data_IF_635948976830
#
_entry.id   IF_635948976830
#
_cell.length_a   1.000
_cell.length_b   1.000
_cell.length_c   1.000
_cell.angle_alpha   90.00
_cell.angle_beta   90.00
_cell.angle_gamma   90.00
#
_symmetry.space_group_name_H-M   'P 1'
#
loop_
_entity.id
_entity.type
_entity.pdbx_description
1 polymer ?
#
# COMPACT_ATOMS: atom_id res chain seq x y z
N UNK A 1 18.38 -10.94 4.31
CA UNK A 1 16.69 -11.10 2.95
C UNK A 1 15.99 -11.98 4.27
N UNK A 2 16.39 -12.86 4.99
CA UNK A 2 15.18 -13.52 5.89
C UNK A 2 14.79 -12.94 7.29
N UNK A 3 15.47 -11.70 7.57
CA UNK A 3 14.88 -10.89 8.69
C UNK A 3 13.36 -10.57 7.61
N UNK A 4 13.51 -10.21 6.09
CA UNK A 4 12.28 -9.61 5.85
C UNK A 4 10.99 -10.61 4.64
N UNK A 5 11.36 -11.70 5.77
CA UNK A 5 10.38 -12.80 5.74
C UNK A 5 9.72 -12.86 6.92
N UNK A 6 10.20 -12.51 8.11
CA UNK A 6 9.93 -12.75 9.46
C UNK A 6 8.14 -12.13 10.16
N UNK A 7 7.44 -12.36 10.51
CA UNK A 7 6.78 -11.23 10.61
C UNK A 7 6.85 -9.93 11.55
N UNK A 8 6.06 -9.44 11.84
CA UNK A 8 6.48 -8.12 12.45
C UNK A 8 4.98 -7.25 13.09
N UNK A 9 5.68 -6.51 13.89
CA UNK A 9 4.22 -6.21 14.76
C UNK A 9 3.18 -5.43 14.39
N UNK A 10 3.34 -4.83 13.36
CA UNK A 10 2.59 -3.89 12.42
C UNK A 10 2.19 -4.47 10.76
N UNK A 11 2.66 -5.77 10.60
CA UNK A 11 3.18 -6.43 9.51
C UNK A 11 1.86 -7.58 9.50
N UNK A 12 1.96 -8.56 10.95
CA UNK A 12 1.37 -9.22 10.88
C UNK A 12 1.38 -10.41 9.81
N UNK A 13 2.18 -10.76 9.31
CA UNK A 13 2.40 -11.86 8.13
C UNK A 13 2.44 -13.59 8.72
N UNK A 14 1.79 -13.74 10.20
CA UNK A 14 1.98 -14.28 11.18
C UNK A 14 0.05 -14.81 11.68
N UNK A 15 -0.69 -13.54 10.98
CA UNK A 15 -2.04 -13.60 11.50
C UNK A 15 -2.63 -14.45 10.92
N UNK A 16 -3.76 -15.60 11.15
CA UNK A 16 -4.62 -16.18 10.15
C UNK A 16 -5.23 -15.35 8.91
N UNK A 17 -5.77 -14.91 9.90
CA UNK A 17 -6.60 -13.61 8.74
C UNK A 17 -5.85 -13.02 7.64
N UNK A 18 -4.78 -12.45 7.96
CA UNK A 18 -4.19 -12.34 6.49
C UNK A 18 -3.80 -13.52 5.80
N UNK A 19 -2.82 -14.39 6.09
CA UNK A 19 -2.27 -15.73 5.64
C UNK A 19 -3.75 -15.88 4.89
N UNK A 20 -4.60 -16.00 5.28
CA UNK A 20 -5.91 -16.54 4.35
C UNK A 20 -6.35 -15.45 3.32
N UNK A 21 -6.20 -14.03 3.52
CA UNK A 21 -6.15 -12.71 2.55
C UNK A 21 -5.43 -13.63 1.49
N UNK A 22 -4.31 -13.53 1.67
CA UNK A 22 -3.21 -13.25 0.95
C UNK A 22 -3.35 -14.70 -0.50
N UNK A 23 -3.40 -15.75 0.51
CA UNK A 23 -3.77 -17.20 -0.24
C UNK A 23 -5.25 -16.82 -1.20
N UNK A 24 -6.14 -16.49 -0.70
CA UNK A 24 -7.29 -16.16 -1.67
C UNK A 24 -6.86 -15.39 -2.74
N UNK A 25 -6.14 -13.94 -2.68
CA UNK A 25 -6.30 -13.06 -3.70
C UNK A 25 -4.90 -13.84 -4.47
N UNK A 26 -4.19 -14.66 -4.08
CA UNK A 26 -2.85 -15.43 -5.64
C UNK A 26 -3.38 -15.72 -5.93
N UNK A 27 -4.45 -17.10 -5.20
CA UNK A 27 -4.99 -18.28 -6.19
C UNK A 27 -4.12 -19.60 -6.29
N UNK A 28 -4.36 -19.82 -7.69
CA UNK A 28 -3.29 -21.14 -7.88
C UNK A 28 -1.86 -20.31 -8.46
N UNK A 29 -1.91 -19.40 -8.82
CA UNK A 29 -0.76 -18.71 -9.34
C UNK A 29 0.65 -18.74 -8.51
N UNK A 30 2.01 -18.97 -9.06
CA UNK A 30 2.50 -19.55 -8.81
C UNK A 30 4.12 -18.85 -8.89
N UNK A 31 3.96 -17.90 -9.60
CA UNK A 31 4.88 -16.90 -10.16
C UNK A 31 4.96 -15.75 -9.27
N UNK A 32 6.22 -15.38 -8.12
CA UNK A 32 6.17 -14.57 -7.66
C UNK A 32 5.50 -13.26 -7.75
N UNK A 33 6.35 -12.51 -9.11
CA UNK A 33 6.19 -11.93 -9.81
C UNK A 33 4.63 -10.97 -10.04
N UNK A 34 3.86 -12.18 -10.17
CA UNK A 34 2.40 -12.17 -10.83
C UNK A 34 1.63 -12.38 -9.61
N UNK A 35 1.89 -12.85 -8.27
CA UNK A 35 1.54 -13.04 -6.96
C UNK A 35 1.22 -11.66 -6.48
N UNK A 36 2.55 -10.62 -6.26
CA UNK A 36 2.78 -9.73 -5.85
C UNK A 36 1.99 -9.04 -6.48
N UNK A 37 1.52 -8.68 -7.73
CA UNK A 37 0.84 -8.15 -8.44
C UNK A 37 -0.45 -8.28 -8.44
N UNK A 38 -1.14 -9.52 -7.91
CA UNK A 38 -2.68 -9.92 -7.62
C UNK A 38 -2.64 -9.13 -6.23
N UNK A 39 -1.51 -9.35 -5.75
CA UNK A 39 -2.05 -8.71 -4.01
C UNK A 39 -1.98 -7.15 -4.11
N UNK A 40 -1.06 -6.47 -4.65
CA UNK A 40 -0.93 -5.11 -4.95
C UNK A 40 -2.37 -4.43 -5.65
N UNK A 41 -2.96 -5.41 -6.75
CA UNK A 41 -4.09 -4.80 -6.99
C UNK A 41 -5.66 -4.86 -6.31
N UNK A 42 -5.52 -6.22 -5.35
CA UNK A 42 -6.62 -6.19 -4.80
C UNK A 42 -6.63 -5.36 -3.25
N UNK A 43 -5.04 -5.06 -2.56
CA UNK A 43 -5.00 -4.63 -1.56
C UNK A 43 -5.55 -2.71 -2.14
N UNK A 44 -4.87 -2.63 -3.39
CA UNK A 44 -5.20 -1.13 -3.81
C UNK A 44 -7.07 -0.90 -4.20
N UNK A 45 -7.50 -1.79 -4.37
CA UNK A 45 -8.78 -1.41 -5.22
C UNK A 45 -9.86 -1.68 -3.55
N UNK A 46 -9.52 -2.87 -2.78
CA UNK A 46 -10.71 -3.84 -1.94
C UNK A 46 -10.69 -2.61 -0.64
N UNK A 47 -9.57 -1.87 -0.47
CA UNK A 47 -9.24 -1.16 0.79
C UNK A 47 -9.71 0.10 0.45
N UNK A 48 -10.65 0.84 1.07
CA UNK A 48 -11.06 2.75 0.56
C UNK A 48 -10.02 2.85 1.13
N UNK A 49 -9.17 4.02 0.77
CA UNK A 49 -8.50 5.12 0.95
C UNK A 49 -9.57 6.16 1.82
N UNK A 50 -8.63 6.13 3.22
CA UNK A 50 -9.00 7.36 3.71
C UNK A 50 -7.98 7.54 5.12
N UNK A 51 -7.96 9.15 5.28
CA UNK A 51 -7.22 9.80 6.54
C UNK A 51 -8.22 9.43 7.86
N UNK A 52 -9.80 9.68 7.95
CA UNK A 52 -10.49 9.93 8.72
C UNK A 52 -10.15 8.36 9.36
N UNK A 53 -9.40 7.80 10.49
CA UNK A 53 -9.26 7.28 11.07
C UNK A 53 -8.98 7.44 12.91
N UNK A 54 -8.85 6.49 13.22
CA UNK A 54 -8.35 6.57 14.76
C UNK A 54 -6.60 6.87 15.38
N UNK A 55 -5.71 7.79 15.15
CA UNK A 55 -4.72 8.00 15.10
C UNK A 55 -3.75 7.51 16.37
N UNK A 56 -5.10 8.00 17.37
CA UNK A 56 -4.36 6.95 18.67
C UNK A 56 -4.66 5.53 18.68
N UNK A 57 -5.11 5.03 17.91
CA UNK A 57 -5.20 3.63 17.84
C UNK A 57 -4.23 2.72 17.33
N UNK A 58 -3.33 2.00 17.54
CA UNK A 58 -2.22 1.72 17.13
C UNK A 58 -2.47 0.36 16.09
N UNK A 59 -3.76 -0.15 16.17
CA UNK A 59 -3.87 -1.08 15.32
C UNK A 59 -4.67 -0.19 13.60
N UNK A 60 -4.25 1.34 13.42
CA UNK A 60 -4.82 1.91 12.74
C UNK A 60 -3.52 2.08 11.80
N UNK A 61 -2.43 1.08 11.81
CA UNK A 61 -0.98 1.63 11.39
C UNK A 61 -0.69 -0.31 11.11
N UNK A 62 -1.61 -1.02 11.27
CA UNK A 62 -1.58 -2.79 10.95
C UNK A 62 -2.05 -2.71 9.80
N UNK A 63 -1.19 -4.23 9.78
CA UNK A 63 -2.33 -4.96 8.36
C UNK A 63 -3.61 -5.55 8.56
N UNK A 64 -3.52 -6.23 9.62
CA UNK A 64 -4.59 -6.68 10.44
C UNK A 64 -6.04 -6.07 10.65
N UNK A 65 -5.43 -4.44 11.13
CA UNK A 65 -6.21 -3.52 11.36
C UNK A 65 -6.96 -2.74 10.05
N UNK A 66 -6.25 -2.48 8.87
CA UNK A 66 -6.59 -2.47 7.95
C UNK A 66 -7.89 -3.41 6.98
N UNK A 67 -7.10 -4.70 7.08
CA UNK A 67 -7.34 -5.77 6.48
C UNK A 67 -9.43 -6.29 7.06
N UNK A 68 -9.61 -5.96 8.44
CA UNK A 68 -10.56 -5.99 9.24
C UNK A 68 -11.44 -4.59 9.03
N UNK A 69 -10.70 -3.49 9.38
CA UNK A 69 -11.96 -2.21 8.70
C UNK A 69 -12.13 -2.19 6.87
N UNK A 70 -11.67 -2.77 6.23
CA UNK A 70 -11.43 -2.48 4.92
C UNK A 70 -11.28 -1.21 4.28
N UNK A 71 -10.55 -0.62 5.36
CA UNK A 71 -10.64 1.53 5.06
C UNK A 71 -9.28 1.62 5.88
N UNK A 72 -8.44 2.42 4.96
CA UNK A 72 -7.03 3.03 5.82
C UNK A 72 -6.19 3.88 4.87
N UNK A 73 -5.21 4.35 5.01
CA UNK A 73 -4.44 4.96 4.72
C UNK A 73 -3.06 4.85 4.45
N UNK A 74 -2.38 5.28 3.55
CA UNK A 74 -0.49 4.72 3.29
C UNK A 74 0.15 3.55 4.03
N UNK A 75 0.20 3.98 5.22
CA UNK A 75 1.11 3.16 6.01
C UNK A 75 0.37 1.77 6.50
N UNK A 76 -0.72 1.16 6.46
CA UNK A 76 -1.68 0.25 7.07
C UNK A 76 -1.36 -0.88 6.18
N UNK A 77 -1.96 0.25 4.49
CA UNK A 77 -2.47 -0.71 3.36
C UNK A 77 -0.56 -0.80 3.06
N UNK A 78 -0.24 0.00 2.72
CA UNK A 78 1.89 -0.71 3.00
C UNK A 78 1.98 -1.70 3.72
N UNK A 79 1.89 -1.88 5.24
CA UNK A 79 1.90 -2.45 6.03
C UNK A 79 1.25 -4.07 5.76
N UNK A 80 0.16 -4.33 4.70
CA UNK A 80 -0.90 -5.42 4.30
C UNK A 80 -0.24 -6.09 3.01
N UNK A 81 0.29 -5.37 2.05
CA UNK A 81 1.19 -5.70 0.90
C UNK A 81 2.24 -6.31 1.37
N UNK A 82 3.65 -5.73 2.35
CA UNK A 82 4.19 -6.18 3.05
C UNK A 82 3.97 -7.38 3.26
N UNK A 83 2.97 -7.68 4.32
CA UNK A 83 2.49 -8.72 4.80
C UNK A 83 2.16 -9.58 3.83
N UNK A 84 1.23 -9.79 3.02
CA UNK A 84 1.03 -10.65 1.71
C UNK A 84 2.21 -10.94 1.32
N UNK A 85 3.30 -10.02 0.87
CA UNK A 85 4.53 -10.34 0.30
C UNK A 85 4.92 -11.39 0.98
N UNK A 86 5.48 -10.65 2.34
CA UNK A 86 6.04 -12.22 2.94
C UNK A 86 5.18 -13.86 3.51
N UNK A 87 3.90 -13.49 2.68
CA UNK A 87 3.07 -15.09 3.52
C UNK A 87 3.68 -15.73 2.13
N UNK A 88 3.52 -15.09 0.71
CA UNK A 88 3.66 -16.06 -0.30
C UNK A 88 5.70 -16.28 -0.74
N UNK A 89 6.46 -16.22 0.51
CA UNK A 89 7.83 -15.99 0.35
C UNK A 89 8.66 -14.87 -0.65
N UNK A 90 8.20 -13.83 -0.78
CA UNK A 90 9.08 -12.62 -1.07
C UNK A 90 9.00 -11.92 -0.25
N UNK A 91 10.61 -11.37 -0.05
CA UNK A 91 11.28 -10.64 1.23
C UNK A 91 10.84 -9.21 0.73
N UNK A 92 9.96 -8.43 1.83
CA UNK A 92 9.50 -7.43 2.13
C UNK A 92 10.08 -6.28 2.92
N UNK A 93 9.62 -4.77 2.77
CA UNK A 93 9.76 -4.07 3.79
C UNK A 93 8.89 -3.09 3.47
N UNK A 94 8.50 -1.85 4.31
CA UNK A 94 7.67 -0.24 4.32
C UNK A 94 8.82 0.55 4.59
N UNK A 95 8.88 1.20 3.44
CA UNK A 95 9.85 1.90 2.92
C UNK A 95 9.04 3.74 3.58
N UNK A 96 9.29 4.97 3.90
CA UNK A 96 8.70 5.88 4.13
C UNK A 96 9.94 7.21 3.42
N UNK A 97 8.70 7.84 2.90
CA UNK A 97 9.26 9.21 2.02
C UNK A 97 8.16 10.40 2.64
N UNK A 98 9.43 11.97 2.10
CA UNK A 98 8.23 13.00 2.44
C UNK A 98 7.66 13.17 0.76
N UNK A 99 6.50 13.20 0.38
CA UNK A 99 6.30 13.31 -0.57
C UNK A 99 5.33 14.28 -0.68
N UNK A 100 5.95 15.73 -2.40
CA UNK A 100 4.95 16.78 -2.35
C UNK A 100 3.57 16.42 -3.41
N UNK A 101 2.65 16.39 -2.58
CA UNK A 101 1.54 15.90 -3.20
C UNK A 101 0.48 17.20 -3.51
N UNK A 102 0.54 16.80 -5.20
CA UNK A 102 0.21 18.43 -5.96
C UNK A 102 -1.21 18.32 -5.95
N UNK A 103 -1.83 16.92 -5.90
CA UNK A 103 -3.44 16.98 -6.07
C UNK A 103 -4.37 16.48 -5.30
N UNK A 104 -3.86 17.60 -4.10
CA UNK A 104 -4.20 17.79 -2.61
C UNK A 104 -5.57 18.60 -2.82
N UNK A 105 -7.15 18.02 -2.46
CA UNK A 105 -7.76 18.68 -2.09
C UNK A 105 -7.52 19.79 -1.02
N UNK A 106 -9.15 21.17 -0.93
CA UNK A 106 -8.48 22.04 0.23
C UNK A 106 -9.16 21.56 1.68
N UNK A 107 -9.80 20.66 1.34
CA UNK A 107 -10.18 19.86 2.37
C UNK A 107 -9.42 18.58 3.17
N UNK A 108 -8.59 17.76 1.75
CA UNK A 108 -7.88 17.09 2.84
C UNK A 108 -6.06 17.66 2.89
N UNK A 109 -5.90 18.94 2.42
CA UNK A 109 -5.25 19.87 3.06
C UNK A 109 -5.05 19.99 4.41
N UNK A 110 -6.80 21.06 4.57
CA UNK A 110 -6.74 21.49 5.89
C UNK A 110 -6.33 20.34 6.56
N UNK A 111 -6.80 19.09 6.49
CA UNK A 111 -6.89 17.83 7.53
C UNK A 111 -5.32 17.68 7.87
N UNK A 112 -4.63 17.79 7.22
CA UNK A 112 -3.06 17.36 7.19
C UNK A 112 -2.17 18.88 7.56
N UNK A 113 -3.30 19.76 7.90
CA UNK A 113 -2.55 21.18 8.80
C UNK A 113 -1.83 21.98 7.82
N UNK A 114 -2.53 22.02 6.27
CA UNK A 114 -2.19 23.34 5.63
C UNK A 114 -1.04 22.67 4.41
N UNK A 115 -0.58 21.82 5.00
CA UNK A 115 0.77 21.81 4.00
C UNK A 115 0.20 20.83 2.45
N UNK A 116 1.18 20.90 1.52
CA UNK A 116 1.12 20.06 0.49
C UNK A 116 2.08 18.96 0.88
N UNK A 117 2.95 18.87 1.67
CA UNK A 117 3.94 17.97 1.88
C UNK A 117 3.06 16.90 2.73
N UNK A 118 2.84 15.25 1.95
CA UNK A 118 2.46 14.39 3.05
C UNK A 118 3.79 13.61 3.74
N UNK A 119 3.95 14.28 4.91
CA UNK A 119 5.03 13.78 5.29
C UNK A 119 4.64 11.97 5.93
N UNK A 120 6.21 11.59 6.03
CA UNK A 120 5.91 9.77 6.18
C UNK A 120 5.01 8.82 5.26
N UNK A 121 4.61 9.51 4.34
CA UNK A 121 4.13 8.44 3.15
C UNK A 121 4.89 7.41 3.21
N UNK A 122 4.40 5.97 3.33
CA UNK A 122 4.49 4.68 3.24
C UNK A 122 4.54 3.80 2.29
N UNK A 123 5.33 3.62 1.77
CA UNK A 123 5.59 2.64 0.51
C UNK A 123 5.37 1.29 0.67
N UNK A 124 5.64 -0.23 -0.18
CA UNK A 124 6.13 -1.56 -0.16
C UNK A 124 7.16 -1.38 -0.83
N UNK A 125 8.42 -2.24 -0.26
CA UNK A 125 9.91 -2.20 -1.22
C UNK A 125 10.03 -3.74 -0.97
N UNK A 126 9.96 -4.08 -2.34
CA UNK A 126 9.77 -5.63 -2.44
C UNK A 126 10.90 -6.02 -3.30
N UNK A 127 10.88 -7.16 -3.09
CA UNK A 127 12.36 -7.43 -3.49
C UNK A 127 11.69 -8.90 -5.09
N UNK A 128 11.79 -8.35 -6.16
CA UNK A 128 11.88 -9.37 -7.25
C UNK A 128 12.74 -9.47 -8.42
N UNK A 129 13.14 -10.61 -8.63
CA UNK A 129 13.73 -10.29 -10.08
C UNK A 129 15.34 -9.76 -9.70
N UNK A 130 15.76 -10.26 -8.42
CA UNK A 130 16.95 -9.73 -7.55
C UNK A 130 17.18 -8.44 -7.15
N UNK A 131 16.05 -7.61 -7.51
CA UNK A 131 15.96 -6.29 -6.78
C UNK A 131 14.76 -5.47 -5.84
N UNK A 132 15.62 -4.29 -5.92
CA UNK A 132 14.09 -3.95 -4.88
C UNK A 132 13.43 -3.00 -5.72
N UNK A 133 11.98 -3.54 -5.95
CA UNK A 133 11.13 -2.76 -6.14
C UNK A 133 10.47 -1.93 -5.43
N UNK A 134 9.48 -0.41 -5.77
CA UNK A 134 8.76 0.10 -4.87
C UNK A 134 7.19 0.28 -5.18
N UNK A 135 6.25 -0.15 -4.38
CA UNK A 135 4.93 -0.30 -5.35
C UNK A 135 4.40 0.99 -3.78
N UNK A 136 3.46 1.52 -4.43
CA UNK A 136 2.21 1.95 -3.05
C UNK A 136 1.06 1.96 -3.69
N UNK A 137 0.39 1.29 -2.98
CA UNK A 137 -1.01 0.46 -2.90
C UNK A 137 -2.36 1.26 -2.75
N UNK A 138 -1.84 2.87 -1.85
CA UNK A 138 -2.58 3.77 -1.43
C UNK A 138 -3.51 4.27 -2.35
N UNK A 139 -4.16 5.35 -3.46
CA UNK A 139 -5.37 5.51 -3.56
C UNK A 139 -5.72 4.16 -3.97
N UNK A 140 -7.10 3.95 -4.00
CA UNK A 140 -7.69 2.61 -5.00
C UNK A 140 -8.47 3.47 -5.81
N UNK A 141 -8.75 2.57 -7.17
CA UNK A 141 -9.57 3.25 -8.13
C UNK A 141 -10.57 4.18 -7.98
N UNK A 142 -11.19 3.92 -7.11
CA UNK A 142 -12.56 4.67 -7.24
C UNK A 142 -12.07 5.76 -6.57
N UNK A 143 -11.41 6.43 -5.90
CA UNK A 143 -10.87 7.68 -5.28
C UNK A 143 -10.01 8.51 -6.55
N UNK A 144 -9.53 7.85 -6.98
CA UNK A 144 -8.66 7.86 -8.76
C UNK A 144 -9.87 8.95 -9.29
N UNK A 145 -10.67 7.77 -9.80
CA UNK A 145 -11.71 8.41 -11.09
C UNK A 145 -12.16 9.53 -10.40
N UNK A 146 -12.51 9.76 -9.04
CA UNK A 146 -13.37 10.49 -8.38
C UNK A 146 -12.54 11.75 -8.02
N UNK A 147 -11.10 11.94 -7.99
CA UNK A 147 -10.09 12.76 -8.27
C UNK A 147 -10.08 13.57 -9.65
N UNK A 148 -10.20 12.91 -10.63
CA UNK A 148 -9.58 13.09 -12.08
C UNK A 148 -8.70 12.68 -12.35
N UNK A 149 -7.85 11.56 -11.67
CA UNK A 149 -6.68 11.02 -11.57
C UNK A 149 -6.16 9.77 -12.29
N UNK A 150 -5.22 9.56 -12.83
CA UNK A 150 -5.23 7.82 -13.22
C UNK A 150 -4.39 6.93 -11.62
N UNK A 151 -5.36 5.77 -11.25
CA UNK A 151 -4.23 5.36 -9.96
C UNK A 151 -3.12 4.76 -10.83
N UNK A 152 -2.09 4.71 -9.58
CA UNK A 152 -1.11 4.41 -9.78
C UNK A 152 -1.32 2.62 -9.90
N UNK A 153 -0.03 1.75 -11.17
CA UNK A 153 -0.19 0.80 -11.62
C UNK A 153 1.51 0.31 -11.31
N UNK A 154 0.95 -0.91 -11.21
CA UNK A 154 2.09 -1.98 -10.53
C UNK A 154 2.53 -3.22 -11.26
N UNK A 155 3.73 -3.19 -12.05
CA UNK A 155 3.93 -4.37 -13.35
C UNK A 155 5.10 -5.37 -11.94
N UNK A 156 5.26 -4.97 -11.17
CA UNK A 156 6.40 -5.74 -10.59
C UNK A 156 7.90 -5.59 -10.93
N UNK A 157 8.16 -4.85 -11.97
CA UNK A 157 9.15 -4.71 -12.43
C UNK A 157 9.88 -3.12 -12.63
N UNK A 158 9.05 -2.02 -12.36
CA UNK A 158 9.31 -0.59 -11.92
C UNK A 158 8.35 -0.33 -11.05
N UNK A 159 9.30 1.13 -10.50
CA UNK A 159 8.88 1.75 -9.20
C UNK A 159 7.54 2.56 -9.16
N UNK A 160 6.69 2.08 -9.16
CA UNK A 160 5.39 2.79 -8.48
C UNK A 160 5.15 3.65 -7.20
N UNK A 161 5.60 5.06 -7.44
CA UNK A 161 5.84 6.00 -6.79
C UNK A 161 4.65 7.10 -6.39
N UNK A 162 4.97 7.57 -7.94
CA UNK A 162 4.57 9.14 -8.05
C UNK A 162 3.21 8.84 -9.05
N UNK A 163 1.89 9.41 -8.38
CA UNK A 163 1.18 9.85 -9.49
C UNK A 163 1.93 10.74 -10.72
N UNK A 164 1.58 10.38 -12.07
CA UNK A 164 1.70 11.36 -13.07
C UNK A 164 1.22 12.74 -12.55
N UNK A 165 1.87 13.84 -13.45
CA UNK A 165 0.90 15.43 -13.04
C UNK A 165 -0.38 14.96 -14.10
N UNK A 166 -1.05 15.42 -13.47
CA UNK A 166 -2.39 15.52 -13.97
C UNK A 166 -2.54 15.62 -15.54
N UNK A 167 -3.72 15.46 -16.27
CA UNK A 167 -3.78 16.43 -17.16
C UNK A 167 -3.70 17.69 -18.02
N UNK A 168 -3.61 18.47 -16.76
CA UNK A 168 -3.60 19.95 -16.87
C UNK A 168 -2.12 20.00 -16.33
N UNK A 169 -1.21 18.64 -15.96
CA UNK A 169 0.36 19.44 -15.72
C UNK A 169 0.23 20.03 -14.82
N UNK A 170 -1.03 20.17 -13.72
CA UNK A 170 -0.54 20.56 -12.18
C UNK A 170 -0.06 19.38 -11.57
#
# INVERSE_FOLDING_TARGET
MEEYLQPGKFVNSDHGEVIEFAHSAVGSVTDPKEQIKRLYYVIRDQIVYTPYVNFMDKNSYSAIGVLQTKRGFCIPKSALLVACARIVGVPARCGFADVANHLTSAKLRAAMGGSNVFYWHSYSDIYLDGKWVKATPAFNKALCDRAGIAPLEFDGTCDSLFHEYDNAGN
#
